data_IF_393556015639
#
_entry.id   IF_393556015639
#
_cell.length_a   1.000
_cell.length_b   1.000
_cell.length_c   1.000
_cell.angle_alpha   90.00
_cell.angle_beta   90.00
_cell.angle_gamma   90.00
#
_symmetry.space_group_name_H-M   'P 1'
#
loop_
_entity.id
_entity.type
_entity.pdbx_description
1 polymer ?
#
# COMPACT_ATOMS: atom_id res chain seq x y z
N UNK A 1 17.87 -26.90 -13.51
CA UNK A 1 16.62 -26.25 -14.00
C UNK A 1 15.34 -27.03 -13.81
N UNK A 2 15.59 -28.28 -13.40
CA UNK A 2 14.31 -29.23 -13.62
C UNK A 2 13.91 -28.91 -12.10
N UNK A 3 14.62 -29.03 -10.99
CA UNK A 3 14.09 -28.99 -9.41
C UNK A 3 13.54 -28.00 -8.77
N UNK A 4 13.49 -26.83 -9.33
CA UNK A 4 12.85 -25.87 -8.72
C UNK A 4 11.74 -25.75 -8.98
N UNK A 5 11.39 -26.50 -9.98
CA UNK A 5 10.05 -26.30 -10.70
C UNK A 5 9.10 -27.59 -9.67
N UNK A 6 9.83 -28.92 -9.76
CA UNK A 6 9.41 -29.99 -9.04
C UNK A 6 8.56 -29.48 -7.87
N UNK A 7 9.92 -28.81 -6.72
CA UNK A 7 9.40 -27.68 -5.19
C UNK A 7 8.01 -27.62 -5.46
N UNK A 8 7.57 -26.71 -6.25
CA UNK A 8 6.68 -25.51 -6.23
C UNK A 8 4.91 -26.50 -6.69
N UNK A 9 5.18 -27.48 -7.40
CA UNK A 9 3.95 -28.18 -7.89
C UNK A 9 2.85 -29.53 -6.68
N UNK A 10 4.23 -30.14 -6.17
CA UNK A 10 4.01 -30.95 -5.07
C UNK A 10 3.12 -30.42 -3.63
N UNK A 11 2.77 -29.33 -3.38
CA UNK A 11 2.41 -28.60 -2.55
C UNK A 11 0.67 -28.10 -2.97
N UNK A 12 0.33 -28.60 -3.81
CA UNK A 12 -1.09 -28.27 -4.05
C UNK A 12 -2.32 -29.17 -4.15
N UNK A 13 -1.76 -30.31 -3.08
CA UNK A 13 -2.67 -31.93 -3.24
C UNK A 13 -2.77 -32.29 -1.82
N UNK A 14 -2.50 -31.22 -0.56
CA UNK A 14 -3.01 -31.31 0.57
C UNK A 14 -3.99 -30.69 1.22
N UNK A 15 -5.13 -30.14 0.88
CA UNK A 15 -6.35 -29.70 1.56
C UNK A 15 -7.22 -30.30 1.27
N UNK A 16 -7.43 -31.38 2.41
CA UNK A 16 -8.70 -31.70 3.01
C UNK A 16 -9.57 -31.09 4.40
N UNK A 17 -10.77 -30.69 4.33
CA UNK A 17 -11.40 -30.99 5.69
C UNK A 17 -11.28 -30.91 6.69
N UNK A 18 -11.45 -29.79 7.42
CA UNK A 18 -11.42 -29.30 8.46
C UNK A 18 -12.15 -28.20 9.08
N UNK A 19 -13.33 -28.27 9.27
CA UNK A 19 -13.75 -27.21 10.06
C UNK A 19 -13.18 -26.81 11.61
N UNK A 20 -12.77 -25.86 11.84
CA UNK A 20 -13.04 -25.92 13.68
C UNK A 20 -12.79 -23.96 14.30
N UNK A 21 -13.77 -23.84 14.46
CA UNK A 21 -13.66 -22.58 14.74
C UNK A 21 -13.13 -22.60 15.98
N UNK A 22 -12.45 -21.83 15.72
CA UNK A 22 -10.92 -21.55 16.73
C UNK A 22 -11.34 -19.94 17.26
N UNK A 23 -11.75 -19.52 18.08
CA UNK A 23 -11.76 -18.57 19.03
C UNK A 23 -10.14 -18.24 19.14
N UNK A 24 -9.57 -16.83 18.36
CA UNK A 24 -8.33 -16.51 18.80
C UNK A 24 -8.06 -15.38 19.99
N UNK A 25 -7.86 -15.57 20.57
CA UNK A 25 -7.29 -14.97 22.19
C UNK A 25 -6.13 -14.27 21.67
N UNK A 26 -5.77 -13.05 21.23
CA UNK A 26 -4.45 -12.49 20.85
C UNK A 26 -3.02 -13.03 21.74
N UNK A 27 -2.41 -13.61 20.89
CA UNK A 27 -0.88 -13.93 21.19
C UNK A 27 -0.36 -12.99 20.51
N UNK A 28 1.19 -12.49 20.55
CA UNK A 28 1.73 -11.49 20.17
C UNK A 28 1.95 -12.13 19.00
N UNK A 29 2.05 -12.02 17.74
CA UNK A 29 2.20 -12.67 16.56
C UNK A 29 4.20 -12.54 16.39
N UNK A 30 5.08 -13.19 16.64
CA UNK A 30 6.33 -13.12 16.67
C UNK A 30 7.00 -12.49 15.15
N UNK A 31 7.57 -11.19 15.31
CA UNK A 31 7.77 -10.26 14.16
C UNK A 31 8.26 -11.22 12.93
N UNK A 32 7.73 -11.61 11.77
CA UNK A 32 7.68 -12.08 10.40
C UNK A 32 9.53 -11.56 10.47
N UNK A 33 10.21 -12.43 9.69
CA UNK A 33 11.74 -12.00 9.04
C UNK A 33 11.55 -10.52 8.30
N UNK A 34 11.93 -9.46 8.80
CA UNK A 34 11.80 -8.05 8.12
C UNK A 34 11.97 -8.06 6.44
N UNK A 35 12.88 -9.07 5.83
CA UNK A 35 12.79 -9.55 4.84
C UNK A 35 11.59 -10.39 4.04
N UNK A 36 10.92 -10.67 4.69
CA UNK A 36 9.90 -11.51 4.50
C UNK A 36 8.37 -10.80 4.65
N UNK A 37 8.40 -9.54 5.21
CA UNK A 37 7.37 -8.61 5.54
C UNK A 37 6.77 -8.13 3.92
N UNK A 38 5.56 -8.02 3.77
CA UNK A 38 4.71 -7.60 2.49
C UNK A 38 4.27 -6.57 2.85
N UNK A 39 3.74 -5.52 1.92
CA UNK A 39 3.05 -4.32 1.62
C UNK A 39 2.23 -4.08 1.21
N UNK A 40 0.82 -3.78 1.29
CA UNK A 40 -0.16 -3.34 0.68
C UNK A 40 -0.17 -2.08 1.02
N UNK A 41 -0.43 -0.73 -0.05
CA UNK A 41 -0.47 0.44 0.21
C UNK A 41 -2.06 1.24 -0.54
N UNK A 42 -2.64 1.43 0.44
CA UNK A 42 -3.69 2.19 -0.29
C UNK A 42 -3.96 3.47 0.02
N UNK A 43 -4.22 4.06 -0.57
CA UNK A 43 -3.31 5.82 -0.61
C UNK A 43 -5.15 6.24 -1.60
N UNK A 44 -5.88 6.68 -0.24
CA UNK A 44 -6.77 7.87 -0.79
C UNK A 44 -7.43 9.03 -1.33
N UNK A 45 -7.23 8.67 -2.10
CA UNK A 45 -6.41 10.30 -3.18
C UNK A 45 -7.96 11.47 -2.92
N UNK A 46 -7.02 12.50 -2.67
CA UNK A 46 -8.20 13.62 -2.29
C UNK A 46 -8.38 14.47 -0.99
N UNK A 47 -7.37 13.78 -0.07
CA UNK A 47 -7.43 14.40 1.55
C UNK A 47 -8.79 13.63 1.77
N UNK A 48 -8.49 12.70 3.07
CA UNK A 48 -9.54 12.66 3.46
C UNK A 48 -10.22 13.72 4.74
N UNK A 49 -11.21 13.61 5.27
CA UNK A 49 -11.32 14.26 6.66
C UNK A 49 -11.53 13.58 8.21
N UNK A 50 -10.02 13.74 8.43
CA UNK A 50 -9.64 13.26 9.81
C UNK A 50 -11.26 12.90 10.86
N UNK A 51 -11.59 14.20 10.75
CA UNK A 51 -12.80 14.33 11.73
C UNK A 51 -13.96 13.30 11.52
N UNK A 52 -14.28 12.42 10.40
CA UNK A 52 -15.33 12.22 10.17
C UNK A 52 -14.98 10.40 10.39
N UNK A 53 -13.53 10.18 10.99
CA UNK A 53 -13.26 8.63 11.66
C UNK A 53 -12.11 8.75 12.29
N UNK A 54 -11.02 9.45 12.32
CA UNK A 54 -9.99 9.72 12.96
C UNK A 54 -9.56 10.33 14.28
N UNK A 55 -10.21 11.61 14.62
CA UNK A 55 -10.15 12.42 15.34
C UNK A 55 -11.84 12.60 16.23
N UNK A 56 -12.10 11.94 17.00
CA UNK A 56 -13.30 12.39 17.99
C UNK A 56 -13.17 13.02 18.94
N UNK A 57 -13.01 14.21 18.45
CA UNK A 57 -12.69 15.76 19.16
C UNK A 57 -14.39 16.42 19.56
N UNK A 58 -15.14 15.73 20.25
CA UNK A 58 -16.55 16.56 20.12
C UNK A 58 -16.90 17.48 21.18
N UNK A 59 -16.04 17.89 22.02
CA UNK A 59 -15.54 19.12 22.81
C UNK A 59 -15.58 20.30 22.24
N UNK A 60 -14.82 20.65 21.18
CA UNK A 60 -14.20 21.91 20.23
C UNK A 60 -15.18 22.22 19.69
N UNK A 61 -16.12 23.19 19.90
CA UNK A 61 -16.51 23.87 18.70
C UNK A 61 -16.32 24.26 17.18
N UNK A 62 -14.94 24.70 17.28
CA UNK A 62 -14.35 24.82 15.88
C UNK A 62 -14.37 23.68 15.34
N UNK A 63 -14.90 22.61 15.26
CA UNK A 63 -15.03 21.57 14.64
C UNK A 63 -16.13 21.25 14.51
N UNK A 64 -16.97 21.21 13.23
CA UNK A 64 -18.03 20.80 12.73
C UNK A 64 -18.63 19.51 12.21
N UNK A 65 -18.82 18.82 13.52
CA UNK A 65 -19.27 17.30 12.93
C UNK A 65 -20.67 16.80 12.43
N UNK A 66 -20.53 16.06 11.44
CA UNK A 66 -21.93 15.37 11.40
C UNK A 66 -23.00 15.58 12.22
N UNK A 67 -24.37 15.51 12.04
CA UNK A 67 -25.27 14.95 12.15
C UNK A 67 -25.03 13.72 12.86
N UNK A 68 -25.15 12.91 14.08
CA UNK A 68 -25.70 11.82 14.21
C UNK A 68 -23.97 11.24 14.44
N UNK A 69 -22.81 11.90 14.36
CA UNK A 69 -21.63 11.46 14.72
C UNK A 69 -21.81 11.28 16.26
N UNK A 70 -21.15 10.34 16.61
CA UNK A 70 -20.43 9.86 18.15
C UNK A 70 -19.23 9.52 18.49
N UNK A 71 -18.87 9.59 19.38
CA UNK A 71 -17.64 8.99 19.94
C UNK A 71 -17.69 7.67 20.04
N UNK A 72 -16.82 6.99 19.58
CA UNK A 72 -16.53 5.35 19.48
C UNK A 72 -15.40 5.15 19.94
N UNK A 73 -15.55 4.11 21.13
CA UNK A 73 -13.51 3.21 21.39
C UNK A 73 -13.66 2.16 21.20
N UNK A 74 -12.83 1.15 20.61
CA UNK A 74 -12.29 -0.07 21.41
C UNK A 74 -10.72 -0.42 21.44
N UNK A 75 -10.55 -0.58 22.51
CA UNK A 75 -9.40 -0.71 23.36
C UNK A 75 -9.06 0.37 23.60
N UNK A 76 -7.34 1.03 22.99
CA UNK A 76 -7.04 1.96 23.22
C UNK A 76 -7.64 3.38 21.54
N UNK A 77 -8.03 2.60 20.79
CA UNK A 77 -8.48 2.79 19.63
C UNK A 77 -9.64 4.21 19.61
N UNK A 78 -10.05 5.20 19.59
CA UNK A 78 -10.75 6.37 19.73
C UNK A 78 -11.31 6.47 18.25
N UNK A 79 -12.69 6.44 17.76
CA UNK A 79 -12.93 7.08 16.54
C UNK A 79 -14.20 7.60 16.73
N UNK A 80 -14.90 7.74 15.32
CA UNK A 80 -15.96 8.75 15.60
C UNK A 80 -16.99 7.78 14.59
N UNK A 81 -18.26 6.95 15.25
CA UNK A 81 -18.64 6.26 14.51
C UNK A 81 -19.80 7.14 14.04
N UNK A 82 -20.80 6.92 12.96
CA UNK A 82 -21.76 7.01 12.45
C UNK A 82 -22.87 6.09 11.80
N UNK A 83 -24.20 6.70 11.39
CA UNK A 83 -24.86 5.45 11.22
C UNK A 83 -24.68 5.12 9.71
N UNK A 84 -24.51 6.28 8.80
CA UNK A 84 -24.16 6.16 7.65
C UNK A 84 -22.90 5.45 6.99
N UNK A 85 -21.95 4.99 7.63
CA UNK A 85 -20.64 4.17 7.99
C UNK A 85 -20.72 3.19 8.92
N UNK A 86 -21.46 2.48 9.26
CA UNK A 86 -21.51 1.25 10.17
C UNK A 86 -20.34 0.80 9.95
N UNK A 87 -19.86 0.51 8.86
CA UNK A 87 -18.95 -0.50 8.68
C UNK A 87 -17.32 -0.07 9.43
N UNK A 88 -17.21 1.41 9.91
CA UNK A 88 -16.81 2.03 10.60
C UNK A 88 -16.15 1.47 11.86
N UNK A 89 -17.03 1.06 12.78
CA UNK A 89 -17.81 0.53 13.92
C UNK A 89 -17.35 -0.94 13.86
N UNK A 90 -17.29 -1.55 12.99
CA UNK A 90 -17.56 -3.49 12.55
C UNK A 90 -16.07 -3.29 12.28
N UNK A 91 -15.23 -2.52 11.47
CA UNK A 91 -14.14 -3.08 11.55
C UNK A 91 -13.26 -2.74 12.72
N UNK A 92 -13.05 -1.95 13.48
CA UNK A 92 -12.48 -1.35 14.69
C UNK A 92 -13.07 -2.34 15.35
N UNK A 93 -14.02 -2.95 15.86
CA UNK A 93 -14.84 -3.62 16.85
C UNK A 93 -13.68 -5.27 16.34
N UNK A 94 -13.71 -5.97 14.81
CA UNK A 94 -13.13 -6.98 14.85
C UNK A 94 -11.67 -6.90 14.43
N UNK A 95 -11.13 -5.79 14.19
CA UNK A 95 -10.00 -5.52 13.46
C UNK A 95 -8.78 -4.83 14.36
N UNK A 96 -9.23 -4.17 15.44
CA UNK A 96 -8.73 -3.21 16.42
C UNK A 96 -7.28 -3.34 16.88
N UNK A 97 -7.08 -4.30 17.69
CA UNK A 97 -6.12 -5.13 18.07
C UNK A 97 -4.83 -5.45 17.07
N UNK A 98 -5.26 -5.49 15.52
CA UNK A 98 -4.35 -5.33 14.73
C UNK A 98 -4.41 -4.23 14.22
N UNK A 99 -4.82 -3.13 14.39
CA UNK A 99 -4.88 -1.84 13.90
C UNK A 99 -4.10 -0.90 14.35
N UNK A 100 -2.94 0.14 14.14
CA UNK A 100 -2.88 1.20 15.04
C UNK A 100 -2.91 2.31 13.95
N UNK A 101 -3.65 3.63 14.69
CA UNK A 101 -3.73 4.80 14.45
C UNK A 101 -2.38 5.89 14.64
N UNK A 102 -2.30 6.64 13.55
CA UNK A 102 -1.04 7.76 13.74
C UNK A 102 -1.65 8.43 12.94
N UNK A 103 -1.88 9.46 14.52
CA UNK A 103 -2.82 11.10 13.98
C UNK A 103 -1.71 12.05 14.46
N UNK A 104 -2.46 13.66 13.58
CA UNK A 104 -1.56 14.37 13.69
C UNK A 104 -0.21 14.86 13.15
N UNK A 105 -0.68 13.27 11.20
CA UNK A 105 1.07 13.93 10.62
C UNK A 105 0.87 15.30 9.92
N UNK A 106 1.77 15.62 10.17
CA UNK A 106 1.91 17.22 9.16
C UNK A 106 2.14 16.74 7.20
N UNK A 107 1.75 17.48 6.48
CA UNK A 107 2.02 17.17 4.85
C UNK A 107 1.75 19.02 5.01
N UNK A 108 2.89 19.82 5.00
CA UNK A 108 3.50 20.93 4.98
C UNK A 108 3.12 21.68 3.40
N UNK A 109 1.76 21.30 2.96
CA UNK A 109 1.41 21.91 1.76
C UNK A 109 -0.35 21.94 1.49
N UNK A 110 -0.45 22.49 0.98
CA UNK A 110 -2.29 22.25 0.38
C UNK A 110 -2.31 22.01 -1.40
N UNK A 111 -1.44 21.51 -2.15
CA UNK A 111 -1.33 21.34 -2.78
C UNK A 111 -1.37 19.41 -3.15
N UNK A 112 -1.84 18.94 -3.89
CA UNK A 112 -2.50 17.76 -3.97
C UNK A 112 -1.38 16.88 -4.49
N UNK A 113 -0.87 17.86 -5.59
CA UNK A 113 0.55 16.97 -6.19
C UNK A 113 1.51 16.77 -5.33
N UNK A 114 1.56 18.09 -4.69
CA UNK A 114 3.10 18.08 -3.76
C UNK A 114 2.66 16.99 -2.14
N UNK A 115 1.39 17.23 -1.84
CA UNK A 115 1.18 16.64 -0.46
C UNK A 115 1.33 14.91 -0.83
N UNK A 116 1.08 14.13 -2.14
CA UNK A 116 0.77 13.21 -2.64
C UNK A 116 2.18 12.63 -2.58
N UNK A 117 3.31 13.44 -3.32
CA UNK A 117 4.62 13.20 -3.44
C UNK A 117 5.36 13.56 -1.76
N UNK A 118 4.63 13.95 -0.72
CA UNK A 118 5.25 14.21 0.62
C UNK A 118 4.89 12.75 0.93
N UNK A 119 3.89 12.66 1.12
CA UNK A 119 3.17 11.57 1.64
C UNK A 119 3.75 10.12 1.58
N UNK A 120 4.10 10.12 -0.22
CA UNK A 120 4.73 8.30 -0.87
C UNK A 120 6.03 8.42 -0.39
N UNK A 121 6.85 9.49 -0.57
CA UNK A 121 8.07 9.52 -0.33
C UNK A 121 8.73 10.56 0.30
N UNK A 122 8.40 11.46 1.53
CA UNK A 122 9.20 12.22 2.03
C UNK A 122 9.72 13.78 1.31
N UNK A 123 9.25 13.72 0.39
CA UNK A 123 9.97 14.45 -0.92
C UNK A 123 9.23 15.18 -1.56
N UNK A 124 8.41 16.84 -1.30
CA UNK A 124 7.28 16.98 -2.03
C UNK A 124 8.02 18.15 -3.41
N UNK A 125 9.40 17.87 -3.57
CA UNK A 125 9.82 18.49 -5.22
C UNK A 125 9.93 17.07 -5.83
N UNK A 126 9.79 16.12 -5.38
CA UNK A 126 9.81 14.98 -6.23
C UNK A 126 11.41 14.50 -6.94
N UNK A 127 11.70 13.24 -6.71
CA UNK A 127 13.40 13.45 -7.00
C UNK A 127 13.86 11.94 -6.14
N UNK A 128 12.66 11.52 -5.10
CA UNK A 128 13.07 10.40 -4.44
C UNK A 128 12.30 8.97 -5.15
N UNK A 129 12.76 7.98 -4.43
CA UNK A 129 11.91 6.85 -4.68
C UNK A 129 10.86 6.45 -3.82
N UNK A 130 9.51 6.10 -3.59
CA UNK A 130 8.37 5.92 -2.78
C UNK A 130 8.86 4.85 -1.75
N UNK A 131 8.38 4.90 -0.67
CA UNK A 131 8.83 3.63 0.41
C UNK A 131 8.44 2.75 -0.05
N UNK A 132 7.48 1.84 -1.05
CA UNK A 132 7.07 0.62 -1.90
C UNK A 132 8.17 0.52 -2.87
N UNK A 133 8.68 1.34 -3.24
CA UNK A 133 9.53 0.84 -4.57
C UNK A 133 10.94 0.74 -3.91
N UNK A 134 11.34 1.96 -3.22
CA UNK A 134 12.74 1.47 -1.64
C UNK A 134 12.28 0.16 -1.22
N UNK A 135 11.39 -0.51 -0.42
CA UNK A 135 11.10 -1.64 -0.02
C UNK A 135 11.36 -3.16 -0.83
N UNK A 136 10.31 -2.63 -1.99
CA UNK A 136 10.82 -3.50 -3.59
C UNK A 136 12.17 -4.12 -4.01
N UNK A 137 12.68 -2.74 -4.35
CA UNK A 137 14.72 -2.76 -4.76
C UNK A 137 15.65 -3.33 -3.71
N UNK A 138 14.60 -2.45 -2.44
CA UNK A 138 15.75 -3.75 -1.21
C UNK A 138 15.87 -5.39 -1.52
N UNK A 139 15.30 -5.59 -1.77
CA UNK A 139 14.98 -7.87 -2.01
C UNK A 139 15.09 -8.01 -3.27
N UNK A 140 16.37 -7.43 -4.50
CA UNK A 140 15.95 -7.73 -5.73
C UNK A 140 16.34 -9.35 -6.10
N UNK A 141 15.15 -10.05 -6.65
CA UNK A 141 15.72 -10.98 -7.12
C UNK A 141 14.55 -11.94 -6.15
N UNK A 142 13.63 -11.36 -4.75
CA UNK A 142 13.12 -12.10 -3.98
C UNK A 142 11.22 -12.39 -4.83
N UNK A 143 11.00 -11.39 -5.52
CA UNK A 143 9.80 -11.29 -6.20
C UNK A 143 9.94 -11.23 -8.06
N UNK A 144 9.07 -12.25 -8.47
CA UNK A 144 9.12 -11.76 -10.02
C UNK A 144 8.89 -10.24 -10.44
N UNK A 145 7.52 -9.60 -9.59
CA UNK A 145 7.11 -8.15 -9.99
C UNK A 145 7.11 -7.64 -8.02
N UNK A 146 8.49 -6.76 -8.51
CA UNK A 146 9.15 -6.56 -6.83
C UNK A 146 7.85 -5.62 -6.31
N UNK A 147 7.34 -4.78 -7.16
CA UNK A 147 6.11 -3.97 -6.64
C UNK A 147 4.98 -3.79 -7.57
N UNK A 148 3.87 -4.21 -7.39
CA UNK A 148 2.99 -4.01 -8.34
C UNK A 148 2.21 -2.75 -8.09
N UNK A 149 2.14 -1.87 -8.84
CA UNK A 149 1.07 -0.86 -8.80
C UNK A 149 0.23 -1.03 -9.81
N UNK A 150 -1.55 -2.00 -9.17
CA UNK A 150 -2.59 -1.32 -9.92
C UNK A 150 -3.51 -0.37 -10.18
N UNK A 151 -3.16 0.74 -9.16
CA UNK A 151 -3.49 1.83 -9.36
C UNK A 151 -3.14 3.34 -8.62
N UNK A 152 -2.93 4.44 -9.20
CA UNK A 152 -2.68 5.54 -8.00
C UNK A 152 -1.57 5.79 -8.78
N UNK A 153 -1.07 6.82 -7.85
CA UNK A 153 0.34 7.77 -8.14
C UNK A 153 1.20 6.96 -7.58
N UNK A 154 2.41 6.58 -7.73
CA UNK A 154 3.50 5.82 -7.94
C UNK A 154 4.95 6.73 -8.48
N UNK A 155 6.10 6.92 -7.48
CA UNK A 155 7.19 7.23 -7.82
C UNK A 155 8.75 6.65 -7.79
N UNK A 156 8.93 6.14 -8.26
CA UNK A 156 10.20 5.62 -8.95
C UNK A 156 11.80 6.27 -9.83
N UNK A 157 13.08 6.42 -9.38
CA UNK A 157 13.87 7.05 -9.60
C UNK A 157 15.15 6.01 -9.68
N UNK A 158 15.42 5.79 -8.49
CA UNK A 158 16.54 4.85 -8.26
C UNK A 158 15.78 3.22 -8.51
N UNK A 159 14.81 3.00 -8.14
CA UNK A 159 14.50 1.49 -8.00
C UNK A 159 13.32 1.85 -8.83
N UNK A 160 13.49 2.76 -9.65
CA UNK A 160 12.19 2.12 -11.16
C UNK A 160 11.84 0.93 -11.72
N UNK A 161 13.12 -0.30 -11.89
CA UNK A 161 12.89 -1.68 -12.47
C UNK A 161 11.97 -2.42 -11.22
N UNK A 162 12.23 -1.87 -9.80
CA UNK A 162 11.42 -2.55 -9.12
C UNK A 162 10.07 -2.12 -9.19
N UNK A 163 9.65 -1.38 -10.18
CA UNK A 163 7.97 -1.01 -10.37
C UNK A 163 7.02 -1.67 -11.29
N UNK A 164 6.56 -2.25 -11.23
CA UNK A 164 5.82 -2.81 -12.43
C UNK A 164 3.87 -2.11 -12.20
N UNK A 165 3.72 -1.09 -13.38
CA UNK A 165 2.30 -0.44 -13.47
C UNK A 165 1.75 -1.28 -14.16
N UNK A 166 0.14 -2.17 -13.74
CA UNK A 166 -0.44 -2.74 -14.36
C UNK A 166 -1.25 -1.87 -16.12
N UNK A 167 -1.45 -0.53 -15.46
CA UNK A 167 -2.05 0.31 -16.14
C UNK A 167 -3.57 0.35 -16.48
N UNK A 168 -4.24 1.44 -16.55
CA UNK A 168 -5.45 1.36 -15.99
C UNK A 168 -6.57 0.70 -16.63
N UNK A 169 -5.96 -0.06 -17.82
CA UNK A 169 -6.96 -1.06 -18.97
C UNK A 169 -6.26 -2.18 -19.19
N UNK A 170 -5.38 -2.55 -18.29
CA UNK A 170 -5.19 -3.80 -18.14
C UNK A 170 -3.53 -3.69 -19.76
N UNK A 171 -3.24 -3.10 -19.40
CA UNK A 171 -1.81 -2.81 -20.44
C UNK A 171 -0.60 -3.83 -20.17
N UNK A 172 -0.70 -4.35 -18.93
CA UNK A 172 0.46 -5.46 -18.66
C UNK A 172 0.24 -6.39 -19.17
N UNK A 173 -1.00 -7.17 -18.76
CA UNK A 173 -1.69 -7.94 -19.38
C UNK A 173 -1.85 -8.17 -20.83
N UNK A 174 -1.69 -7.01 -21.45
CA UNK A 174 -2.30 -7.14 -23.29
C UNK A 174 -0.83 -6.67 -23.58
N UNK A 175 0.14 -6.64 -23.20
CA UNK A 175 1.81 -6.40 -23.53
C UNK A 175 2.38 -7.93 -23.26
N UNK A 176 1.93 -8.80 -22.38
CA UNK A 176 2.30 -10.13 -22.35
C UNK A 176 1.64 -11.25 -22.86
N UNK A 177 0.43 -11.22 -23.23
CA UNK A 177 -0.67 -11.79 -24.05
C UNK A 177 -0.26 -11.45 -26.02
N UNK A 178 0.73 -10.08 -26.37
CA UNK A 178 0.59 -9.81 -27.42
C UNK A 178 -1.06 -8.90 -27.70
N UNK A 179 -1.94 -9.32 -26.84
CA UNK A 179 -3.16 -8.41 -27.46
C UNK A 179 -3.03 -6.38 -27.90
N UNK A 180 -2.30 -6.15 -27.23
CA UNK A 180 -1.82 -4.93 -27.10
C UNK A 180 -1.26 -4.47 -28.67
N UNK A 181 -0.96 -5.39 -29.09
CA UNK A 181 0.07 -5.24 -30.56
C UNK A 181 -1.88 -5.75 -31.99
N UNK A 182 -2.54 -5.70 -31.20
CA UNK A 182 -4.11 -6.10 -32.33
C UNK A 182 -4.63 -5.21 -32.10
N UNK A 183 -4.89 -3.99 -30.99
CA UNK A 183 -6.16 -3.68 -30.67
C UNK A 183 -6.15 -1.80 -31.23
N UNK A 184 -5.42 -1.83 -32.47
CA UNK A 184 -5.45 -0.47 -33.26
C UNK A 184 -6.32 -1.15 -34.96
N UNK A 185 -6.97 -2.04 -34.54
CA UNK A 185 -7.89 -1.98 -35.94
C UNK A 185 -6.86 -2.11 -37.25
N UNK A 186 -5.64 -2.77 -36.75
CA UNK A 186 -5.21 -3.51 -38.19
C UNK A 186 -4.59 -4.94 -37.59
N UNK A 187 -4.95 -5.95 -38.08
CA UNK A 187 -4.15 -7.28 -37.41
C UNK A 187 -2.81 -7.11 -37.40
N UNK A 188 -2.12 -6.64 -36.42
CA UNK A 188 -0.33 -7.26 -36.64
C UNK A 188 -0.84 -9.06 -36.21
N UNK A 189 -0.09 -9.80 -37.25
CA UNK A 189 0.35 -11.32 -37.25
C UNK A 189 1.37 -10.91 -36.09
N UNK A 190 0.70 -11.62 -35.27
CA UNK A 190 1.62 -11.83 -33.91
C UNK A 190 2.27 -13.04 -34.34
N UNK A 191 3.68 -13.46 -34.65
CA UNK A 191 4.76 -14.71 -34.69
C UNK A 191 4.09 -15.45 -33.85
N UNK A 192 3.26 -16.60 -34.31
CA UNK A 192 3.54 -17.97 -33.85
C UNK A 192 4.56 -18.60 -32.39
N UNK A 193 4.05 -18.94 -31.45
CA UNK A 193 5.29 -19.45 -30.56
C UNK A 193 6.49 -19.63 -30.83
N UNK A 194 6.80 -20.51 -31.45
CA UNK A 194 8.10 -20.94 -32.08
C UNK A 194 8.54 -20.00 -32.65
N UNK A 195 8.44 -18.89 -33.12
CA UNK A 195 9.13 -17.65 -33.72
C UNK A 195 9.06 -16.59 -32.54
N UNK A 196 8.30 -16.59 -31.68
CA UNK A 196 8.77 -15.88 -30.74
C UNK A 196 9.77 -16.37 -29.86
N UNK A 197 9.93 -17.48 -29.57
CA UNK A 197 10.64 -18.30 -28.52
C UNK A 197 12.50 -17.89 -29.40
N UNK A 198 12.53 -17.96 -30.62
CA UNK A 198 13.75 -17.36 -31.42
C UNK A 198 13.93 -16.23 -31.50
N UNK A 199 13.11 -15.37 -31.06
CA UNK A 199 13.36 -13.88 -31.14
C UNK A 199 13.46 -13.45 -29.57
N UNK A 200 12.90 -13.92 -28.64
CA UNK A 200 13.00 -13.87 -26.89
C UNK A 200 14.51 -14.02 -26.94
N UNK A 201 15.07 -15.47 -27.17
CA UNK A 201 16.52 -16.38 -27.21
C UNK A 201 17.59 -15.14 -27.78
N UNK A 202 17.45 -14.76 -29.00
CA UNK A 202 17.82 -13.70 -30.01
C UNK A 202 18.03 -12.67 -28.94
N UNK A 203 17.14 -11.94 -28.66
CA UNK A 203 17.36 -10.52 -27.97
C UNK A 203 17.93 -10.92 -26.38
N UNK A 204 18.04 -12.26 -25.73
CA UNK A 204 18.07 -12.30 -24.70
C UNK A 204 19.95 -12.72 -24.59
N UNK A 205 20.49 -13.40 -25.86
CA UNK A 205 22.17 -13.42 -26.15
C UNK A 205 22.77 -12.43 -26.92
N UNK A 206 21.95 -11.40 -27.27
CA UNK A 206 22.54 -10.30 -27.86
C UNK A 206 22.69 -9.04 -26.57
N UNK A 207 21.55 -9.46 -25.37
CA UNK A 207 21.90 -8.71 -23.80
C UNK A 207 22.76 -9.04 -23.62
N UNK A 208 22.93 -10.26 -23.18
CA UNK A 208 23.90 -10.94 -22.88
C UNK A 208 25.66 -10.47 -23.79
N UNK A 209 25.97 -10.81 -24.84
CA UNK A 209 26.96 -10.43 -25.63
C UNK A 209 27.21 -8.74 -25.34
N UNK A 210 26.31 -8.04 -24.88
CA UNK A 210 26.75 -6.39 -25.16
C UNK A 210 26.80 -6.30 -23.32
N UNK A 211 26.56 -7.07 -22.53
CA UNK A 211 26.99 -6.75 -21.11
C UNK A 211 28.43 -7.40 -20.65
N UNK A 212 28.63 -8.31 -21.78
CA UNK A 212 29.92 -8.97 -22.06
C UNK A 212 31.05 -8.18 -22.26
N UNK A 213 30.69 -7.11 -22.97
CA UNK A 213 31.64 -6.15 -23.70
C UNK A 213 31.60 -4.94 -23.39
N UNK A 214 30.53 -4.41 -21.97
CA UNK A 214 30.22 -3.09 -21.46
C UNK A 214 31.49 -2.96 -20.71
N UNK A 215 32.13 -1.83 -20.93
CA UNK A 215 33.35 -1.25 -20.10
C UNK A 215 32.76 0.03 -19.15
N UNK A 216 31.71 0.53 -19.63
CA UNK A 216 31.11 1.86 -19.09
C UNK A 216 29.80 0.95 -17.75
N UNK A 217 30.35 1.44 -16.65
CA UNK A 217 29.36 0.69 -15.30
C UNK A 217 27.85 1.48 -15.82
N UNK A 218 27.63 2.36 -15.80
CA UNK A 218 26.15 2.81 -16.36
C UNK A 218 25.29 1.89 -17.70
N UNK A 219 25.84 1.83 -18.57
CA UNK A 219 25.71 0.70 -19.50
C UNK A 219 25.46 -0.66 -19.18
N UNK A 220 26.29 -0.99 -18.29
CA UNK A 220 26.28 -2.50 -17.63
C UNK A 220 25.10 -2.51 -17.08
N UNK A 221 24.74 -1.50 -15.68
CA UNK A 221 23.52 -1.62 -15.05
C UNK A 221 22.34 -1.37 -15.83
N UNK A 222 22.43 -0.78 -17.18
CA UNK A 222 21.38 -0.77 -18.16
C UNK A 222 20.73 -2.27 -18.81
N UNK A 223 22.30 -2.83 -19.20
CA UNK A 223 21.95 -3.91 -19.70
C UNK A 223 21.74 -5.40 -19.11
N UNK A 224 22.54 -5.08 -17.45
CA UNK A 224 21.63 -6.31 -16.54
C UNK A 224 20.03 -6.05 -16.18
N UNK A 225 19.42 -4.51 -16.02
CA UNK A 225 18.54 -4.37 -15.57
C UNK A 225 17.10 -5.17 -17.06
N UNK A 226 17.79 -4.74 -18.25
CA UNK A 226 17.36 -5.37 -19.46
C UNK A 226 17.53 -7.19 -19.97
N UNK A 227 18.36 -8.00 -18.89
CA UNK A 227 18.44 -8.28 -19.23
C UNK A 227 17.60 -9.49 -18.05
N UNK A 228 17.10 -8.88 -16.97
CA UNK A 228 16.50 -9.52 -15.67
C UNK A 228 15.10 -9.38 -15.98
N UNK A 229 14.66 -8.03 -16.44
CA UNK A 229 13.42 -7.91 -17.41
C UNK A 229 12.95 -8.77 -18.14
N UNK A 230 13.69 -9.28 -18.74
CA UNK A 230 13.19 -9.93 -20.26
C UNK A 230 13.13 -12.01 -19.57
N UNK A 231 13.92 -11.88 -18.11
CA UNK A 231 13.77 -13.30 -17.63
C UNK A 231 12.69 -13.20 -17.00
N UNK A 232 12.21 -12.31 -16.13
CA UNK A 232 11.19 -11.76 -15.83
C UNK A 232 9.55 -12.44 -16.58
N UNK A 233 10.13 -11.58 -17.71
CA UNK A 233 9.02 -11.89 -18.78
C UNK A 233 8.33 -13.10 -19.30
N UNK A 234 9.54 -13.35 -19.37
CA UNK A 234 9.48 -15.40 -19.87
C UNK A 234 9.06 -16.07 -18.58
N UNK A 235 9.34 -15.66 -17.56
CA UNK A 235 8.89 -16.72 -16.51
C UNK A 235 7.54 -16.11 -16.44
N UNK A 236 6.71 -14.68 -16.25
CA UNK A 236 5.42 -14.55 -16.15
C UNK A 236 4.43 -15.05 -17.12
N UNK A 237 5.22 -15.50 -18.52
CA UNK A 237 4.44 -15.72 -19.84
C UNK A 237 4.28 -16.86 -19.76
N UNK A 238 5.39 -17.75 -18.19
CA UNK A 238 4.75 -19.32 -18.55
C UNK A 238 3.16 -19.30 -17.86
N UNK A 239 3.40 -18.65 -16.88
CA UNK A 239 2.21 -18.33 -15.61
C UNK A 239 1.21 -17.75 -16.57
N UNK A 240 1.05 -16.87 -17.33
CA UNK A 240 -0.08 -15.76 -17.87
C UNK A 240 -1.74 -16.22 -17.63
N UNK A 241 -1.65 -17.40 -17.98
CA UNK A 241 -3.21 -17.69 -17.85
C UNK A 241 -3.75 -17.87 -16.61
N UNK A 242 -3.45 -18.06 -15.53
CA UNK A 242 -3.53 -17.56 -14.08
C UNK A 242 -3.68 -16.45 -13.44
N UNK A 243 -2.24 -15.44 -14.20
CA UNK A 243 -2.10 -14.46 -13.28
C UNK A 243 -2.97 -13.37 -13.67
N UNK A 244 -3.82 -13.17 -12.63
CA UNK A 244 -5.03 -11.71 -12.83
C UNK A 244 -4.41 -10.28 -12.81
N UNK A 245 -3.51 -9.65 -13.96
CA UNK A 245 -2.55 -8.51 -13.86
C UNK A 245 -3.32 -7.62 -14.20
N UNK A 246 -4.96 -7.26 -13.74
CA UNK A 246 -4.99 -6.03 -14.05
C UNK A 246 -6.20 -5.76 -13.18
N UNK A 247 -6.76 -4.50 -12.84
CA UNK A 247 -7.88 -3.54 -12.22
C UNK A 247 -8.88 -4.04 -12.67
N UNK A 248 -10.33 -4.35 -11.99
CA UNK A 248 -11.55 -3.98 -11.62
C UNK A 248 -12.06 -2.62 -11.87
N UNK A 249 -11.64 -1.65 -10.73
CA UNK A 249 -12.03 -0.43 -10.54
C UNK A 249 -12.89 -0.72 -9.31
N UNK A 250 -13.50 -1.61 -8.86
CA UNK A 250 -14.29 -2.33 -7.45
C UNK A 250 -13.19 -2.56 -6.35
N UNK A 251 -13.14 -1.71 -5.74
CA UNK A 251 -12.20 -1.37 -4.50
C UNK A 251 -11.96 -2.94 -4.18
N UNK A 252 -13.13 -3.55 -3.20
CA UNK A 252 -13.19 -4.72 -2.86
C UNK A 252 -12.14 -5.91 -3.92
N UNK A 253 -12.83 -6.09 -4.90
CA UNK A 253 -11.78 -7.21 -5.99
C UNK A 253 -10.46 -6.67 -5.88
N UNK A 254 -9.89 -5.31 -6.33
CA UNK A 254 -8.91 -4.98 -6.63
C UNK A 254 -7.75 -5.13 -5.39
N UNK A 255 -8.55 -5.57 -4.11
CA UNK A 255 -7.79 -5.87 -2.80
C UNK A 255 -7.19 -6.83 -2.32
N UNK A 256 -8.34 -8.10 -3.41
CA UNK A 256 -8.45 -9.09 -3.35
C UNK A 256 -7.47 -9.66 -4.18
N UNK A 257 -7.37 -8.86 -5.28
CA UNK A 257 -5.99 -9.37 -6.25
C UNK A 257 -4.74 -8.73 -6.10
N UNK A 258 -4.43 -7.91 -4.99
CA UNK A 258 -3.38 -7.27 -4.73
C UNK A 258 -3.28 -8.69 -3.42
N UNK A 259 -3.96 -8.70 -2.53
CA UNK A 259 -3.49 -10.20 -1.66
C UNK A 259 -3.18 -11.45 -2.59
N UNK A 260 -3.96 -12.00 -4.02
CA UNK A 260 -3.72 -12.78 -4.51
C UNK A 260 -1.84 -12.72 -5.32
N UNK A 261 -1.52 -11.48 -5.11
CA UNK A 261 0.11 -11.10 -5.90
C UNK A 261 0.63 -11.47 -4.62
N UNK A 262 0.47 -11.01 -3.21
CA UNK A 262 0.94 -11.16 -1.88
C UNK A 262 1.31 -12.74 -1.59
N UNK A 263 0.28 -13.39 -1.61
CA UNK A 263 -0.06 -14.80 -1.42
C UNK A 263 1.15 -15.91 -2.34
N UNK A 264 0.93 -15.26 -3.20
CA UNK A 264 1.39 -15.96 -4.25
C UNK A 264 3.10 -16.19 -4.39
N UNK A 265 3.68 -14.71 -3.90
CA UNK A 265 5.05 -14.42 -3.59
C UNK A 265 5.71 -13.55 -4.54
N UNK A 266 4.39 -13.33 -5.88
CA UNK A 266 4.87 -12.45 -7.26
C UNK A 266 5.26 -11.27 -6.83
N UNK A 267 4.75 -10.74 -5.64
CA UNK A 267 5.26 -9.59 -5.17
C UNK A 267 5.38 -9.19 -4.18
N UNK A 268 6.48 -7.95 -3.46
CA UNK A 268 6.67 -7.67 -1.85
C UNK A 268 5.17 -6.38 -1.83
N UNK A 269 5.25 -5.63 -2.67
CA UNK A 269 4.93 -4.54 -2.59
C UNK A 269 3.44 -4.48 -3.54
N UNK A 270 2.14 -4.21 -3.17
CA UNK A 270 1.55 -3.61 -4.41
C UNK A 270 0.65 -2.33 -4.00
N UNK A 271 0.62 -1.82 -4.60
CA UNK A 271 0.00 0.10 -4.65
C UNK A 271 -1.27 -0.23 -5.29
N UNK A 272 -2.30 0.81 -4.59
CA UNK A 272 -3.33 0.80 -5.18
C UNK A 272 -4.11 2.20 -4.61
N UNK A 273 -4.39 2.89 -5.55
CA UNK A 273 -5.08 4.71 -5.39
C UNK A 273 -6.93 4.03 -5.21
N UNK A 274 -7.20 4.80 -4.52
CA UNK A 274 -8.71 4.75 -4.21
C UNK A 274 -9.51 6.24 -4.24
N UNK A 275 -10.58 6.47 -5.38
CA UNK A 275 -11.17 7.86 -5.53
C UNK A 275 -12.43 7.83 -5.08
N UNK A 276 -12.39 7.06 -3.83
CA UNK A 276 -14.09 6.93 -3.71
C UNK A 276 -15.00 6.78 -3.85
N UNK A 277 -15.99 6.27 -3.40
CA UNK A 277 -17.45 5.38 -3.84
C UNK A 277 -17.81 5.82 -5.11
N UNK A 278 -17.97 7.22 -5.46
CA UNK A 278 -18.19 7.91 -6.49
C UNK A 278 -17.20 7.96 -7.51
N UNK A 279 -16.09 7.70 -7.41
CA UNK A 279 -15.10 8.41 -8.27
C UNK A 279 -14.51 9.56 -8.29
N UNK A 280 -14.88 10.95 -7.54
CA UNK A 280 -13.96 11.99 -7.75
C UNK A 280 -13.32 12.51 -5.94
N UNK A 281 -13.09 10.97 -4.95
CA UNK A 281 -12.18 11.21 -4.52
C UNK A 281 -12.88 11.98 -2.73
N UNK A 282 -12.00 12.33 -2.24
CA UNK A 282 -11.87 13.15 -0.91
C UNK A 282 -11.87 14.75 -1.28
N UNK A 283 -11.77 14.80 -2.55
CA UNK A 283 -11.69 16.19 -2.63
C UNK A 283 -13.14 17.33 -2.67
N UNK A 284 -13.63 17.01 -1.34
CA UNK A 284 -15.18 17.71 -1.01
C UNK A 284 -14.82 19.04 -0.84
N UNK A 285 -14.43 20.12 -1.40
CA UNK A 285 -14.82 21.10 -1.63
C UNK A 285 -16.21 22.11 -1.37
N UNK A 286 -16.93 21.25 -1.33
CA UNK A 286 -18.45 21.12 -1.31
C UNK A 286 -19.19 19.71 -0.92
N UNK A 287 -20.21 19.76 -0.02
CA UNK A 287 -21.05 18.78 0.71
C UNK A 287 -19.95 17.55 1.37
N UNK A 288 -19.31 18.06 2.16
CA UNK A 288 -18.46 17.17 2.66
C UNK A 288 -18.84 15.64 3.35
N UNK A 289 -20.14 15.90 3.80
CA UNK A 289 -20.81 14.35 3.95
C UNK A 289 -20.47 12.96 2.50
N UNK A 290 -20.48 13.68 1.46
CA UNK A 290 -20.31 12.72 0.48
C UNK A 290 -19.14 11.82 0.64
N UNK A 291 -17.92 11.77 2.03
CA UNK A 291 -17.06 11.55 2.32
C UNK A 291 -17.61 10.00 3.29
N UNK A 292 -18.59 9.99 3.47
CA UNK A 292 -19.08 9.15 4.23
C UNK A 292 -19.32 7.83 3.51
N UNK A 293 -19.81 7.98 2.13
CA UNK A 293 -20.06 6.56 1.25
C UNK A 293 -18.37 5.99 1.36
N UNK A 294 -17.50 7.26 1.00
CA UNK A 294 -16.33 6.11 0.87
C UNK A 294 -15.48 6.05 1.87
N UNK A 295 -15.71 6.45 3.12
CA UNK A 295 -15.43 5.24 4.64
C UNK A 295 -16.23 4.57 4.41
N UNK A 296 -17.27 4.22 4.66
CA UNK A 296 -18.43 2.89 4.25
C UNK A 296 -17.63 1.88 3.52
N UNK A 297 -17.47 2.13 2.19
CA UNK A 297 -17.36 1.39 1.11
C UNK A 297 -15.19 1.21 1.15
N UNK A 298 -14.79 1.93 1.88
CA UNK A 298 -13.40 1.75 2.13
C UNK A 298 -13.65 0.34 3.57
N UNK A 299 -14.09 0.36 4.49
CA UNK A 299 -14.10 -0.22 5.67
C UNK A 299 -14.35 -1.40 5.54
N UNK A 300 -15.59 -1.24 4.66
CA UNK A 300 -15.93 -2.50 4.36
C UNK A 300 -15.04 -3.60 3.46
N UNK A 301 -14.31 -2.81 2.63
CA UNK A 301 -13.14 -3.19 1.47
C UNK A 301 -12.28 -3.93 2.73
N UNK A 302 -11.85 -3.33 3.45
CA UNK A 302 -10.33 -3.44 4.39
C UNK A 302 -11.21 -4.52 4.92
N UNK A 303 -12.11 -4.81 5.39
CA UNK A 303 -12.54 -5.72 6.68
C UNK A 303 -12.37 -6.92 5.99
N UNK A 304 -13.39 -7.31 4.39
CA UNK A 304 -13.49 -8.24 3.70
C UNK A 304 -11.72 -8.79 3.04
N UNK A 305 -11.06 -7.52 3.20
CA UNK A 305 -9.22 -7.75 2.48
C UNK A 305 -8.53 -8.59 3.93
N UNK A 306 -8.74 -8.21 5.32
CA UNK A 306 -8.01 -8.67 6.32
C UNK A 306 -8.99 -10.12 6.84
N UNK A 307 -9.75 -10.22 6.48
CA UNK A 307 -10.90 -11.73 6.50
C UNK A 307 -9.94 -12.58 5.81
N UNK A 308 -10.09 -12.06 4.31
CA UNK A 308 -9.09 -12.86 3.40
C UNK A 308 -7.76 -13.06 4.04
N UNK A 309 -7.09 -11.99 4.38
CA UNK A 309 -5.64 -11.91 4.60
C UNK A 309 -5.43 -12.99 5.88
N UNK A 310 -6.14 -12.78 6.89
CA UNK A 310 -6.14 -13.90 7.76
C UNK A 310 -6.22 -15.56 7.69
N UNK A 311 -7.21 -15.87 6.70
CA UNK A 311 -7.23 -17.22 6.14
C UNK A 311 -6.18 -17.48 5.07
N UNK A 312 -5.61 -16.72 4.72
CA UNK A 312 -4.80 -17.39 3.54
C UNK A 312 -3.43 -17.87 4.46
N UNK A 313 -2.83 -18.71 3.30
CA UNK A 313 -1.16 -18.70 4.01
C UNK A 313 -0.52 -17.96 3.12
N UNK A 314 0.60 -16.80 3.87
CA UNK A 314 1.54 -16.42 3.32
C UNK A 314 2.87 -17.02 2.52
N UNK A 315 3.49 -16.88 1.82
CA UNK A 315 4.57 -17.28 1.35
C UNK A 315 5.51 -18.11 2.51
N UNK A 316 5.82 -17.21 3.85
CA UNK A 316 6.66 -17.39 4.85
C UNK A 316 6.14 -18.94 5.43
N UNK A 317 4.85 -19.24 5.14
CA UNK A 317 4.24 -20.29 5.74
C UNK A 317 3.18 -19.83 6.90
N UNK A 318 3.42 -18.42 7.84
CA UNK A 318 2.15 -17.66 8.67
C UNK A 318 0.73 -17.57 7.71
N UNK A 319 0.16 -16.81 8.91
CA UNK A 319 -0.98 -16.59 8.15
C UNK A 319 -0.83 -15.32 7.12
N UNK A 320 -1.30 -14.87 6.12
CA UNK A 320 -0.81 -13.85 5.21
C UNK A 320 -1.06 -12.25 5.64
N UNK A 321 -1.69 -12.24 6.76
CA UNK A 321 -2.08 -11.06 7.73
C UNK A 321 -0.95 -10.83 8.51
N UNK A 322 -0.52 -11.86 9.46
CA UNK A 322 0.82 -11.79 9.71
C UNK A 322 2.09 -11.46 9.20
N UNK A 323 2.10 -11.73 7.82
CA UNK A 323 3.09 -11.30 6.65
C UNK A 323 3.07 -10.13 5.81
N UNK A 324 1.68 -9.38 5.98
CA UNK A 324 1.42 -8.15 5.56
C UNK A 324 0.95 -6.83 6.33
N UNK A 325 1.61 -5.81 5.81
CA UNK A 325 1.58 -4.31 6.56
C UNK A 325 0.56 -3.46 5.26
N UNK A 326 -0.64 -3.60 5.60
CA UNK A 326 -1.67 -2.63 5.10
C UNK A 326 -1.51 -1.38 5.65
N UNK A 327 -1.19 -0.47 4.68
CA UNK A 327 -1.01 1.03 4.96
C UNK A 327 -1.93 1.95 4.09
N UNK A 328 -2.90 2.07 4.93
CA UNK A 328 -3.78 3.12 4.34
C UNK A 328 -3.44 4.81 4.78
N UNK A 329 -3.61 5.95 3.57
CA UNK A 329 -3.32 7.12 3.95
C UNK A 329 -4.02 8.42 2.33
N UNK A 330 -3.61 9.10 3.21
CA UNK A 330 -4.58 10.26 2.12
C UNK A 330 -3.17 11.23 2.43
N UNK A 331 -3.31 12.18 0.95
CA UNK A 331 -2.21 12.92 0.82
C UNK A 331 -1.95 14.07 2.10
N UNK A 332 -3.22 14.28 2.10
CA UNK A 332 -3.37 15.85 3.49
C UNK A 332 -4.99 15.38 4.05
N UNK A 333 -5.63 16.37 5.21
CA UNK A 333 -6.72 16.28 5.45
C UNK A 333 -7.43 17.59 5.10
N UNK A 334 -8.70 17.24 5.92
CA UNK A 334 -9.56 18.87 5.74
C UNK A 334 -9.87 19.64 6.70
N UNK A 335 -9.86 20.66 6.70
CA UNK A 335 -10.07 21.80 7.26
C UNK A 335 -11.15 21.79 8.19
N UNK A 336 -11.27 22.16 9.76
CA UNK A 336 -12.06 21.71 10.90
C UNK A 336 -13.53 21.94 10.51
N UNK A 337 -13.55 23.24 10.16
CA UNK A 337 -14.65 24.25 9.88
C UNK A 337 -15.47 23.72 8.26
N UNK A 338 -16.24 23.85 7.99
CA UNK A 338 -17.29 24.11 7.12
C UNK A 338 -17.10 25.06 6.26
N UNK A 339 -17.16 25.15 4.92
CA UNK A 339 -17.64 26.26 3.96
C UNK A 339 -18.69 26.49 3.63
N UNK A 340 -18.73 28.01 3.33
CA UNK A 340 -20.29 28.45 2.33
C UNK A 340 -21.15 27.67 1.56
N UNK A 341 -20.47 26.13 1.21
CA UNK A 341 -20.72 25.15 0.53
C UNK A 341 -20.96 23.77 1.29
N UNK A 342 -21.30 23.71 2.53
CA UNK A 342 -21.17 22.26 3.64
C UNK A 342 -19.85 21.63 2.69
N UNK A 343 -18.79 22.22 2.34
CA UNK A 343 -17.59 21.36 1.92
C UNK A 343 -16.40 22.05 3.01
N UNK A 344 -15.13 20.96 2.90
CA UNK A 344 -14.39 21.77 3.48
C UNK A 344 -12.78 21.95 3.05
N UNK A 345 -12.09 22.76 3.01
CA UNK A 345 -10.86 23.13 2.05
C UNK A 345 -9.95 22.38 2.90
N UNK A 346 -8.56 22.08 2.34
CA UNK A 346 -7.51 22.22 2.62
C UNK A 346 -6.90 21.92 3.89
N UNK A 347 -6.40 20.95 4.86
CA UNK A 347 -5.82 21.13 5.60
C UNK A 347 -4.24 20.10 5.82
N UNK A 348 -2.81 20.57 6.31
CA UNK A 348 -1.76 20.35 6.29
C UNK A 348 -1.70 19.13 7.07
N UNK A 349 -2.60 18.76 7.75
CA UNK A 349 -2.51 17.69 8.70
C UNK A 349 -3.78 16.62 8.89
N UNK A 350 -3.36 15.35 9.03
CA UNK A 350 -4.01 14.06 8.39
C UNK A 350 -4.03 13.08 9.36
N UNK A 351 -4.22 11.76 9.40
CA UNK A 351 -3.90 11.41 10.16
C UNK A 351 -3.13 9.74 9.00
N UNK A 352 -2.90 8.32 9.40
CA UNK A 352 -2.47 7.83 9.01
C UNK A 352 -3.12 6.39 9.63
N UNK A 353 -3.50 4.94 8.66
CA UNK A 353 -4.04 3.76 9.26
C UNK A 353 -2.88 2.44 9.07
N UNK A 354 -2.24 1.98 9.97
CA UNK A 354 -1.49 0.84 9.52
C UNK A 354 -1.94 -0.43 10.20
N UNK A 355 -2.21 -1.79 9.77
CA UNK A 355 -2.61 -2.60 10.24
C UNK A 355 -2.21 -3.94 9.80
N UNK A 356 -2.16 -5.17 10.37
CA UNK A 356 -1.28 -6.95 10.12
C UNK A 356 0.27 -6.67 9.98
N UNK A 357 0.78 -7.44 9.88
CA UNK A 357 2.68 -7.60 9.23
C UNK A 357 3.24 -7.64 10.73
N UNK A 358 2.74 -7.91 11.69
CA UNK A 358 3.71 -8.40 12.73
C UNK A 358 3.39 -6.86 13.23
N UNK A 359 3.25 -5.68 13.12
CA UNK A 359 3.17 -4.71 13.89
C UNK A 359 2.33 -4.72 15.15
N UNK A 360 2.65 -3.58 16.16
CA UNK A 360 1.93 -3.75 17.27
C UNK A 360 0.60 -3.02 17.08
N UNK A 361 -0.40 -2.90 16.94
CA UNK A 361 -1.55 -2.45 16.65
C UNK A 361 -2.05 -2.28 18.20
N UNK A 362 -3.57 -1.91 17.98
CA UNK A 362 -4.23 -2.15 19.57
C UNK A 362 -4.06 -0.88 19.94
N UNK A 363 -3.56 0.73 19.22
CA UNK A 363 -3.16 1.84 19.67
C UNK A 363 -3.06 2.84 18.70
N UNK A 364 -2.68 4.15 19.28
CA UNK A 364 -2.88 5.32 18.53
C UNK A 364 -1.58 6.04 18.82
N UNK A 365 -1.07 6.78 18.34
CA UNK A 365 0.19 7.42 18.40
C UNK A 365 0.33 9.06 17.55
N UNK A 366 0.73 9.62 18.51
CA UNK A 366 0.38 11.38 18.15
C UNK A 366 -1.13 11.60 18.53
N UNK A 367 -1.54 12.66 18.23
CA UNK A 367 -2.68 13.51 18.67
C UNK A 367 -3.38 14.37 18.27
N UNK A 368 -4.45 15.03 18.80
CA UNK A 368 -4.76 16.45 18.07
C UNK A 368 -4.38 17.89 19.10
N UNK A 369 -3.87 18.54 18.60
CA UNK A 369 -3.94 20.03 19.52
C UNK A 369 -5.19 20.60 19.75
N UNK A 370 -5.10 21.60 20.70
CA UNK A 370 -6.11 22.50 21.07
C UNK A 370 -6.63 23.40 19.42
N UNK A 371 -5.60 23.77 18.44
CA UNK A 371 -5.60 24.16 16.94
C UNK A 371 -6.03 23.43 16.24
N UNK A 372 -6.36 22.01 16.47
CA UNK A 372 -6.03 21.02 15.64
C UNK A 372 -5.13 20.79 14.35
N UNK A 373 -3.81 21.13 14.95
CA UNK A 373 -2.41 20.50 14.35
C UNK A 373 -2.17 19.21 14.89
N UNK A 374 -1.36 19.12 14.51
CA UNK A 374 -0.88 17.24 15.30
C UNK A 374 0.11 18.15 16.37
N UNK A 375 -0.16 16.78 17.75
CA UNK A 375 0.88 16.75 18.90
C UNK A 375 1.78 16.51 18.70
N UNK A 376 3.28 18.04 19.19
CA UNK A 376 4.51 17.09 18.62
C UNK A 376 4.32 15.46 20.13
N UNK A 377 5.46 14.34 19.50
CA UNK A 377 5.43 13.16 20.09
C UNK A 377 6.87 12.48 20.35
N UNK A 378 7.42 11.74 21.21
CA UNK A 378 8.38 11.05 21.44
C UNK A 378 7.99 9.92 20.62
N UNK A 379 9.06 10.09 19.20
CA UNK A 379 8.40 8.83 18.31
C UNK A 379 9.21 7.32 18.96
N UNK A 380 9.69 7.24 20.15
CA UNK A 380 9.93 5.95 20.31
C UNK A 380 8.98 5.26 20.98
N UNK A 381 7.86 5.88 21.53
CA UNK A 381 6.78 5.53 22.64
C UNK A 381 5.63 6.19 21.66
N UNK A 382 5.24 6.91 20.81
CA UNK A 382 4.61 7.78 20.25
C UNK A 382 3.57 8.67 20.31
N UNK A 383 3.54 8.72 22.18
CA UNK A 383 3.02 9.45 23.13
C UNK A 383 3.45 11.29 22.65
N UNK A 384 2.24 12.34 23.19
CA UNK A 384 2.71 13.27 23.00
C UNK A 384 4.13 13.87 24.48
N UNK A 385 4.29 14.99 23.53
CA UNK A 385 5.60 14.89 24.70
C UNK A 385 5.75 16.38 24.54
N UNK A 386 6.13 17.31 25.55
CA UNK A 386 6.63 18.55 25.42
C UNK A 386 8.13 19.11 25.05
N UNK A 387 8.40 19.59 23.50
CA UNK A 387 9.43 19.31 22.78
C UNK A 387 9.92 17.98 21.75
N UNK A 388 9.03 17.26 22.03
CA UNK A 388 8.82 15.89 20.84
C UNK A 388 8.66 16.63 19.47
N UNK A 389 8.77 15.44 18.58
CA UNK A 389 8.90 15.95 17.44
C UNK A 389 7.45 15.80 16.39
N UNK A 390 7.45 16.46 15.57
CA UNK A 390 6.06 16.86 14.67
C UNK A 390 6.51 15.55 13.70
N UNK A 391 4.84 14.87 13.75
CA UNK A 391 5.00 13.61 13.03
C UNK A 391 4.76 14.16 11.47
N UNK A 392 5.57 13.56 10.49
CA UNK A 392 5.03 13.90 8.98
C UNK A 392 5.11 12.28 8.56
N UNK A 393 5.02 12.18 7.22
CA UNK A 393 5.36 11.07 6.06
C UNK A 393 6.34 10.35 6.27
N UNK A 394 8.37 11.10 6.68
CA UNK A 394 8.76 10.84 6.83
C UNK A 394 9.40 9.77 8.26
N UNK A 395 8.46 10.18 9.24
CA UNK A 395 8.60 8.88 10.17
C UNK A 395 7.82 7.84 10.20
N UNK A 396 6.50 7.76 9.09
CA UNK A 396 6.06 6.94 8.75
C UNK A 396 6.94 6.16 7.54
N UNK A 397 7.38 6.55 6.56
CA UNK A 397 8.42 6.39 5.42
C UNK A 397 9.97 5.17 6.34
N UNK A 398 10.33 5.75 7.47
CA UNK A 398 11.21 5.48 8.62
C UNK A 398 10.65 3.98 9.22
N UNK A 399 9.01 3.94 9.52
CA UNK A 399 8.51 2.95 10.43
C UNK A 399 8.13 1.88 9.58
N UNK A 400 8.09 1.74 8.15
CA UNK A 400 7.65 1.38 7.13
C UNK A 400 9.04 0.60 6.58
N UNK A 401 10.05 1.31 5.94
CA UNK A 401 11.50 0.52 6.74
C UNK A 401 12.28 -0.11 7.12
N UNK A 402 12.42 -0.14 8.28
CA UNK A 402 12.43 -0.75 9.57
C UNK A 402 11.92 -2.09 9.61
N UNK A 403 10.49 -1.83 9.34
CA UNK A 403 9.61 -2.86 9.09
C UNK A 403 9.85 -3.92 8.08
N UNK A 404 9.77 -3.42 7.01
CA UNK A 404 10.70 -4.01 5.80
C UNK A 404 12.24 -4.67 6.04
N UNK A 405 12.97 -4.65 7.36
CA UNK A 405 14.39 -4.71 7.26
C UNK A 405 15.01 -3.82 6.52
N UNK A 406 14.91 -2.92 5.94
CA UNK A 406 15.57 -1.44 5.61
C UNK A 406 16.27 -0.58 6.27
N UNK A 407 17.41 -0.30 6.01
CA UNK A 407 18.12 1.22 7.12
C UNK A 407 17.68 2.22 6.42
N UNK A 408 16.82 3.02 7.94
CA UNK A 408 16.05 4.35 7.04
C UNK A 408 16.96 5.60 6.61
N UNK A 409 18.54 5.52 6.95
CA UNK A 409 19.28 6.20 6.87
C UNK A 409 20.03 5.92 5.57
N UNK A 410 19.72 4.74 4.65
CA UNK A 410 20.27 3.98 3.53
C UNK A 410 19.52 5.13 2.19
N UNK A 411 17.94 5.12 3.05
CA UNK A 411 17.42 6.16 1.85
C UNK A 411 17.25 7.80 2.10
N UNK A 412 18.40 8.11 2.85
CA UNK A 412 17.98 9.69 3.72
C UNK A 412 17.02 10.08 4.34
N UNK A 413 16.64 9.29 5.52
CA UNK A 413 15.54 9.78 5.86
C UNK A 413 16.77 9.72 7.60
N UNK A 414 16.38 11.12 8.35
CA UNK A 414 16.98 11.25 9.66
C UNK A 414 16.14 11.30 10.47
N UNK A 415 14.89 10.85 10.16
CA UNK A 415 13.20 10.80 10.79
C UNK A 415 13.86 9.55 11.73
N UNK A 416 13.35 9.42 12.87
CA UNK A 416 13.48 7.78 13.85
C UNK A 416 11.97 7.31 13.60
N UNK A 417 12.15 5.88 13.24
CA UNK A 417 10.80 4.96 13.31
C UNK A 417 10.17 5.49 14.28
N UNK A 418 8.58 5.43 13.81
CA UNK A 418 7.76 5.18 15.20
C UNK A 418 7.53 4.00 16.30
N UNK A 419 8.67 3.89 17.19
CA UNK A 419 9.56 2.75 17.50
C UNK A 419 8.10 2.08 18.26
N UNK A 420 7.20 2.48 18.61
CA UNK A 420 6.36 1.56 19.29
C UNK A 420 4.97 0.80 18.56
N UNK A 421 5.21 1.04 16.96
CA UNK A 421 5.02 0.27 16.14
C UNK A 421 5.70 -0.80 15.83
N UNK A 422 7.10 -1.18 16.36
CA UNK A 422 8.00 -2.33 16.25
C UNK A 422 7.84 -3.39 16.83
N UNK A 423 7.89 -4.18 17.15
CA UNK A 423 7.89 -5.37 18.24
C UNK A 423 9.06 -5.49 18.90
#
# INVERSE_FOLDING_TARGET
MSSLLEARLSRRLALGLGTSSILWRGRPVLASDPEQTRFLFVHCIGGWDPFMVFAPIFDDRRIELEAGAEPAQVGDLAFVAHPERPAVSDYFSTWGDHTALVLGVESPSVNHTTCTRLMLTGDGAGGTDDWGAILAGAAPGASLLPMVALSGPWFARTHANAVVPVGERGQLASLLDGSALTDAGSPVDIPGDGVQDLVDDFVLNRTRDRLADASDTRVREVLQAAEEAQLRRLELLADADTLRLGRTGVLSEDLLRAAELLETGLSRCVRLGYLGFDGTGFDTHSLNFRQSASFQELFTALDELLTELATRTGPAGGSLLSETVVVVTSEMGRHPQLNDREGREHWTWTAAMLCGGGLVGGQTLGGWTSDMTGEPVDPTTGLAFDGGETLTARHLGATLLALGGVDPSSAGLSESPLGALLS
#
